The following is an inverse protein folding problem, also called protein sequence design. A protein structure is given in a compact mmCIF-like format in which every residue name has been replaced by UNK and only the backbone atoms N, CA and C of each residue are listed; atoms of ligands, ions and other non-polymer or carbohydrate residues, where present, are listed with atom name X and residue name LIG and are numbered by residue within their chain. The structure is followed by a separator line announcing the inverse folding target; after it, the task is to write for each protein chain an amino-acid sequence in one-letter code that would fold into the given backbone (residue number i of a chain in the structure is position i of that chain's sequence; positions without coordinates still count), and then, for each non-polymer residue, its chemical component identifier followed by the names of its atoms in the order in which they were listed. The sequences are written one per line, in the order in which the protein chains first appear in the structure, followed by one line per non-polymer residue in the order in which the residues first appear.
data_IF_390374246467
#
_entry.id   IF_390374246467
#
_cell.length_a   1.000
_cell.length_b   1.000
_cell.length_c   1.000
_cell.angle_alpha   90.00
_cell.angle_beta   90.00
_cell.angle_gamma   90.00
#
_symmetry.space_group_name_H-M   'P 1'
#
loop_
_entity.id
_entity.type
_entity.pdbx_description
1 polymer ?
#
# COMPACT_ATOMS: atom_id res chain seq x y z
N UNK A 1 -12.68 -1.73 -9.59
CA UNK A 1 -11.49 -0.70 -9.06
C UNK A 1 -12.16 0.63 -9.56
N UNK A 2 -11.72 1.85 -9.33
CA UNK A 2 -12.68 3.20 -10.05
C UNK A 2 -11.28 4.02 -9.57
N UNK A 3 -11.39 4.63 -10.89
CA UNK A 3 -10.13 5.69 -10.89
C UNK A 3 -10.53 7.18 -11.04
N UNK A 4 -10.39 8.12 -10.22
CA UNK A 4 -10.63 9.20 -10.66
C UNK A 4 -9.33 10.36 -10.93
N UNK A 5 -8.97 10.79 -12.26
CA UNK A 5 -8.16 11.64 -12.50
C UNK A 5 -8.30 13.36 -12.27
N UNK A 6 -7.27 14.11 -11.89
CA UNK A 6 -7.15 15.39 -11.59
C UNK A 6 -6.18 16.14 -12.35
N UNK A 7 -6.20 17.04 -13.43
CA UNK A 7 -5.26 17.40 -14.36
C UNK A 7 -4.80 18.76 -13.34
N UNK A 8 -4.11 18.92 -13.15
CA UNK A 8 -3.48 20.24 -12.90
C UNK A 8 -4.86 21.85 -13.78
N UNK A 9 -5.03 22.54 -13.28
CA UNK A 9 -5.68 23.43 -13.93
C UNK A 9 -4.40 24.56 -14.70
N UNK A 10 -3.75 23.91 -14.99
CA UNK A 10 -2.82 24.65 -17.09
C UNK A 10 -3.70 25.01 -17.71
N UNK A 11 -4.10 26.17 -18.12
CA UNK A 11 -4.96 26.90 -19.18
C UNK A 11 -5.03 26.00 -20.39
N UNK A 12 -4.17 25.11 -20.74
CA UNK A 12 -3.64 24.61 -21.83
C UNK A 12 -4.34 23.02 -21.98
N UNK A 13 -5.35 22.53 -20.62
CA UNK A 13 -5.52 21.04 -21.41
C UNK A 13 -6.67 20.86 -21.77
N UNK A 14 -7.53 20.19 -23.00
CA UNK A 14 -8.48 19.86 -23.19
C UNK A 14 -9.34 18.41 -22.42
N UNK A 15 -11.01 19.48 -22.84
CA UNK A 15 -11.79 18.29 -21.77
C UNK A 15 -11.27 16.57 -22.18
N UNK A 16 -11.50 15.75 -20.83
CA UNK A 16 -10.95 14.02 -21.28
C UNK A 16 -11.73 13.36 -22.45
N UNK A 17 -11.48 12.82 -23.23
CA UNK A 17 -12.33 12.05 -24.16
C UNK A 17 -12.08 10.65 -24.00
N UNK A 18 -13.11 9.98 -23.51
CA UNK A 18 -13.33 8.29 -23.33
C UNK A 18 -12.74 7.40 -24.81
N UNK A 19 -11.80 6.81 -24.46
CA UNK A 19 -11.40 5.88 -25.30
C UNK A 19 -11.40 4.57 -25.11
N UNK A 20 -11.75 3.70 -26.80
CA UNK A 20 -11.78 2.48 -26.35
C UNK A 20 -10.57 1.69 -27.44
N UNK A 21 -10.31 2.23 -28.49
CA UNK A 21 -9.23 1.90 -29.36
C UNK A 21 -8.34 2.72 -29.23
N UNK A 22 -6.39 2.40 -29.02
CA UNK A 22 -5.53 2.78 -29.26
C UNK A 22 -5.02 1.80 -30.12
N UNK A 23 -3.46 2.87 -30.17
CA UNK A 23 -2.51 1.50 -30.96
C UNK A 23 -2.00 0.97 -29.86
N UNK A 24 -2.01 1.07 -28.82
CA UNK A 24 -1.00 0.81 -27.58
C UNK A 24 -1.82 0.10 -27.00
N UNK A 25 -3.05 -0.05 -26.89
CA UNK A 25 -3.79 -0.86 -26.16
C UNK A 25 -4.69 -1.58 -27.12
N UNK A 26 -4.76 -2.83 -26.53
CA UNK A 26 -6.12 -3.84 -27.30
C UNK A 26 -7.68 -3.14 -26.39
N UNK A 27 -8.06 -3.15 -27.28
CA UNK A 27 -9.98 -3.13 -26.81
C UNK A 27 -10.40 -4.36 -26.20
N UNK A 28 -10.27 -3.87 -24.65
CA UNK A 28 -11.35 -4.86 -24.10
C UNK A 28 -12.43 -4.36 -23.22
N UNK A 29 -13.29 -5.35 -22.59
CA UNK A 29 -14.25 -4.81 -21.77
C UNK A 29 -13.66 -4.44 -20.19
N UNK A 30 -12.42 -5.11 -19.94
CA UNK A 30 -11.64 -5.11 -18.89
C UNK A 30 -10.75 -3.91 -18.39
N UNK A 31 -11.02 -3.06 -19.54
CA UNK A 31 -10.13 -1.80 -19.22
C UNK A 31 -10.99 -0.32 -19.94
N UNK A 32 -10.45 0.48 -18.63
CA UNK A 32 -10.80 1.94 -19.33
C UNK A 32 -9.92 2.82 -19.40
N UNK A 33 -9.90 3.94 -20.15
CA UNK A 33 -9.21 4.83 -20.81
C UNK A 33 -9.68 6.06 -21.19
N UNK A 34 -8.80 7.40 -20.82
CA UNK A 34 -8.92 8.42 -21.26
C UNK A 34 -7.91 8.94 -21.90
N UNK A 35 -8.26 10.16 -23.03
CA UNK A 35 -7.47 10.60 -24.01
C UNK A 35 -7.41 12.25 -23.69
N UNK A 36 -6.20 13.33 -22.86
CA UNK A 36 -6.58 14.28 -22.95
C UNK A 36 -5.53 14.90 -23.56
N UNK A 37 -5.62 16.03 -24.45
CA UNK A 37 -4.63 16.89 -25.33
C UNK A 37 -4.21 18.17 -24.48
N UNK A 38 -2.61 18.09 -24.70
CA UNK A 38 -1.80 19.54 -23.38
C UNK A 38 -1.33 19.92 -24.49
N UNK A 39 -1.34 21.61 -24.86
CA UNK A 39 0.10 22.39 -25.17
C UNK A 39 1.05 22.70 -24.52
N UNK A 40 1.81 21.59 -24.37
CA UNK A 40 3.26 22.17 -23.66
C UNK A 40 4.15 23.47 -23.93
N UNK A 41 4.76 24.40 -22.83
CA UNK A 41 5.48 25.19 -23.47
C UNK A 41 6.81 24.90 -22.69
N UNK A 42 7.51 25.25 -23.47
CA UNK A 42 9.24 24.93 -22.95
C UNK A 42 9.30 25.75 -21.73
N UNK A 43 9.96 24.85 -20.35
CA UNK A 43 10.42 25.14 -19.56
C UNK A 43 9.15 24.89 -18.52
N UNK A 44 7.59 24.59 -18.65
CA UNK A 44 6.54 24.73 -18.08
C UNK A 44 6.39 22.99 -17.65
N UNK A 45 6.74 23.18 -15.54
CA UNK A 45 6.38 21.83 -15.50
C UNK A 45 4.28 21.38 -15.99
N UNK A 46 4.32 20.00 -15.64
CA UNK A 46 2.90 19.75 -15.81
C UNK A 46 2.13 18.17 -15.27
N UNK A 47 2.18 18.68 -14.13
CA UNK A 47 1.54 17.40 -12.90
C UNK A 47 0.14 16.80 -13.72
N UNK A 48 0.10 15.46 -13.52
CA UNK A 48 -0.92 14.71 -13.46
C UNK A 48 -1.26 13.80 -12.66
N UNK A 49 -2.27 14.09 -11.92
CA UNK A 49 -2.82 13.23 -10.73
C UNK A 49 -3.62 12.43 -10.93
N UNK A 50 -3.84 11.06 -10.04
CA UNK A 50 -4.62 9.91 -10.42
C UNK A 50 -4.92 9.56 -9.03
N UNK A 51 -6.22 9.81 -8.84
CA UNK A 51 -6.60 8.96 -7.52
C UNK A 51 -7.30 7.41 -7.42
N UNK A 52 -6.73 6.69 -6.86
CA UNK A 52 -7.30 5.15 -7.56
C UNK A 52 -8.47 4.86 -6.70
N UNK A 53 -9.48 4.44 -5.95
CA UNK A 53 -9.88 3.53 -5.12
C UNK A 53 -10.35 2.26 -5.40
N UNK A 54 -9.80 1.11 -4.49
CA UNK A 54 -9.71 -0.39 -5.03
C UNK A 54 -10.76 -0.64 -3.28
N UNK A 55 -11.70 -1.56 -3.54
CA UNK A 55 -12.43 -2.23 -2.40
C UNK A 55 -12.77 -3.71 -3.47
N UNK A 56 -12.88 -4.47 -2.14
CA UNK A 56 -13.39 -6.14 -2.32
C UNK A 56 -14.76 -6.36 -2.02
N UNK A 57 -15.33 -6.74 -2.60
CA UNK A 57 -16.84 -7.62 -2.13
C UNK A 57 -16.62 -8.11 -0.68
N UNK A 58 -15.17 -8.78 -0.50
CA UNK A 58 -15.04 -9.47 0.77
C UNK A 58 -15.38 -8.31 2.09
N UNK A 59 -14.51 -7.54 1.20
CA UNK A 59 -14.03 -6.23 2.68
C UNK A 59 -15.51 -5.28 3.21
N UNK A 60 -16.47 -5.33 1.70
CA UNK A 60 -17.22 -4.49 1.90
C UNK A 60 -18.72 -4.81 1.58
N UNK A 61 -19.56 -4.00 1.75
CA UNK A 61 -21.30 -4.09 1.11
C UNK A 61 -20.54 -3.42 0.19
N UNK A 62 -21.33 -2.58 -1.33
CA UNK A 62 -21.80 -2.06 -2.36
C UNK A 62 -20.07 -1.53 -2.19
N UNK A 63 -18.99 -2.19 -2.79
CA UNK A 63 -17.73 -1.85 -3.09
C UNK A 63 -17.58 -0.91 -4.09
N UNK A 64 -18.78 -1.48 -5.31
CA UNK A 64 -17.79 -0.06 -6.77
C UNK A 64 -18.75 1.45 -6.16
N UNK A 65 -19.43 1.96 -5.22
CA UNK A 65 -19.91 2.92 -4.60
C UNK A 65 -18.81 3.77 -3.72
N UNK A 66 -18.21 2.47 -2.51
CA UNK A 66 -17.41 3.35 -2.22
C UNK A 66 -16.16 3.22 -2.66
N UNK A 67 -16.06 2.38 -3.51
CA UNK A 67 -14.11 2.61 -4.27
C UNK A 67 -14.28 3.82 -5.32
N UNK A 68 -15.80 4.31 -5.33
CA UNK A 68 -15.82 5.88 -6.07
C UNK A 68 -15.90 6.67 -4.99
N UNK A 69 -16.30 6.98 -4.08
CA UNK A 69 -16.48 8.31 -2.68
C UNK A 69 -14.76 7.97 -2.18
N UNK A 70 -14.06 6.79 -2.37
CA UNK A 70 -13.02 6.93 -1.93
C UNK A 70 -11.85 7.95 -2.45
N UNK A 71 -12.27 7.71 -4.11
CA UNK A 71 -11.19 8.17 -5.21
C UNK A 71 -11.55 9.65 -4.98
N UNK A 72 -12.80 10.24 -5.12
CA UNK A 72 -13.29 11.15 -5.02
C UNK A 72 -13.00 11.97 -4.02
N UNK A 73 -13.04 11.53 -2.63
CA UNK A 73 -12.42 11.93 -1.45
C UNK A 73 -11.06 12.45 -1.41
N UNK A 74 -9.85 11.50 -1.91
CA UNK A 74 -8.75 11.59 -1.86
C UNK A 74 -8.58 12.40 -3.39
N UNK A 75 -8.95 13.09 -4.22
CA UNK A 75 -9.27 13.88 -5.26
C UNK A 75 -9.60 15.28 -4.71
N UNK A 76 -10.18 15.31 -3.37
CA UNK A 76 -10.91 16.51 -2.66
C UNK A 76 -9.61 17.26 -1.75
N UNK A 77 -9.05 16.09 -1.12
CA UNK A 77 -8.11 16.04 -0.31
C UNK A 77 -6.56 16.98 -0.57
N UNK A 78 -6.12 16.21 -2.42
CA UNK A 78 -5.26 16.08 -3.44
C UNK A 78 -3.51 15.84 -2.58
N UNK A 79 -3.22 15.50 -3.55
CA UNK A 79 -1.67 14.60 -3.15
C UNK A 79 -0.92 14.75 -1.71
N UNK A 80 -0.52 16.10 -1.92
CA UNK A 80 0.38 16.53 -0.72
C UNK A 80 -0.28 16.12 1.04
N UNK A 81 -1.47 16.22 0.86
CA UNK A 81 -2.08 16.06 2.32
C UNK A 81 -2.05 14.66 2.05
N UNK A 82 -2.26 13.25 1.25
CA UNK A 82 -2.35 12.21 1.23
C UNK A 82 -0.98 11.94 1.37
N UNK A 83 0.03 12.49 0.51
CA UNK A 83 1.47 12.19 0.70
C UNK A 83 1.73 12.17 2.42
N UNK A 84 1.81 13.46 3.11
CA UNK A 84 1.93 13.86 4.06
C UNK A 84 1.34 13.08 5.53
N UNK A 85 0.20 12.79 5.21
CA UNK A 85 -0.71 11.71 5.80
C UNK A 85 0.00 10.08 6.17
N UNK A 86 0.20 9.95 4.67
CA UNK A 86 0.79 8.49 4.56
C UNK A 86 2.22 8.44 5.28
N UNK A 87 2.94 9.47 5.05
CA UNK A 87 4.52 9.73 6.02
C UNK A 87 4.27 9.67 7.48
N UNK A 88 3.82 10.23 7.78
CA UNK A 88 2.65 10.77 8.93
C UNK A 88 2.80 9.12 9.63
N UNK A 89 1.66 8.51 9.08
CA UNK A 89 1.28 6.96 9.65
C UNK A 89 2.49 6.23 9.81
N UNK A 90 3.55 6.24 8.66
CA UNK A 90 4.72 5.42 8.76
C UNK A 90 5.50 5.84 9.68
N UNK A 91 5.87 7.06 9.94
CA UNK A 91 6.49 7.36 11.14
C UNK A 91 6.16 7.20 12.41
N UNK A 92 5.08 6.91 12.73
CA UNK A 92 4.27 6.40 13.83
C UNK A 92 4.50 4.60 13.77
N UNK A 93 4.47 4.05 13.29
CA UNK A 93 4.60 2.57 12.97
C UNK A 93 5.97 2.21 12.58
N UNK A 94 6.84 2.85 12.40
CA UNK A 94 8.46 2.84 12.49
C UNK A 94 9.09 3.76 12.82
N UNK A 95 8.83 4.55 14.14
CA UNK A 95 9.54 5.64 14.86
C UNK A 95 10.95 5.21 15.25
N UNK A 96 11.91 6.32 15.36
CA UNK A 96 13.19 5.93 15.28
C UNK A 96 14.13 4.65 16.77
N UNK A 97 12.51 4.98 17.86
CA UNK A 97 13.22 3.69 18.69
C UNK A 97 12.92 1.94 18.53
N UNK A 98 12.28 1.82 17.55
CA UNK A 98 11.79 0.66 16.79
C UNK A 98 12.81 0.45 15.35
N UNK A 99 14.00 1.50 14.91
CA UNK A 99 14.29 1.12 13.61
C UNK A 99 16.06 0.81 14.37
N UNK A 100 16.77 0.37 14.17
CA UNK A 100 18.19 0.23 14.42
C UNK A 100 18.64 1.02 14.34
N UNK A 101 19.49 1.91 14.83
CA UNK A 101 20.21 3.71 13.93
C UNK A 101 21.98 2.93 14.12
N UNK A 102 22.09 2.52 13.33
CA UNK A 102 24.02 2.53 12.63
C UNK A 102 24.98 3.15 12.87
N UNK A 103 24.55 4.74 13.23
CA UNK A 103 25.40 5.97 13.01
C UNK A 103 25.71 6.38 13.98
N UNK A 104 27.34 6.13 13.83
CA UNK A 104 28.44 6.94 14.98
C UNK A 104 27.62 8.09 15.79
N UNK A 105 28.33 8.57 16.74
CA UNK A 105 27.93 9.57 17.72
C UNK A 105 28.19 11.29 16.81
N UNK A 106 28.78 11.01 16.20
CA UNK A 106 28.65 12.53 14.23
C UNK A 106 27.64 12.53 13.85
N UNK A 107 26.55 11.16 13.99
CA UNK A 107 25.81 11.61 12.69
C UNK A 107 26.20 10.49 11.62
N UNK A 108 27.21 10.37 11.20
CA UNK A 108 27.86 9.75 9.62
C UNK A 108 27.70 8.34 9.87
N UNK A 109 27.12 7.24 9.21
CA UNK A 109 27.41 6.10 8.75
C UNK A 109 29.37 5.55 8.87
N UNK A 110 29.66 4.30 9.30
CA UNK A 110 30.91 4.34 9.25
C UNK A 110 31.30 3.75 7.78
N UNK A 111 32.30 3.91 7.37
CA UNK A 111 33.18 3.82 6.24
C UNK A 111 33.14 2.09 6.20
N UNK A 112 32.16 1.20 6.41
CA UNK A 112 32.41 -0.14 6.37
C UNK A 112 30.68 -0.40 5.36
N UNK A 113 30.91 -1.52 4.24
CA UNK A 113 29.65 -1.83 3.85
C UNK A 113 29.18 -2.89 4.21
N UNK A 114 29.24 -3.17 4.99
CA UNK A 114 28.07 -4.39 5.77
C UNK A 114 27.61 -3.55 7.02
N UNK A 115 27.98 -2.45 7.50
CA UNK A 115 27.19 -1.41 8.12
C UNK A 115 26.15 -0.71 7.85
N UNK A 116 26.59 -0.24 5.99
CA UNK A 116 25.70 0.24 5.51
C UNK A 116 24.49 -0.95 4.66
N UNK A 117 25.21 -2.03 4.61
CA UNK A 117 23.81 -2.84 4.23
C UNK A 117 22.95 -3.31 5.35
N UNK A 118 23.33 -3.26 6.51
CA UNK A 118 22.53 -3.87 8.09
C UNK A 118 21.89 -2.29 8.37
N UNK A 119 22.14 -0.94 7.88
CA UNK A 119 21.69 -0.03 8.29
C UNK A 119 20.31 0.23 6.96
N UNK A 120 20.01 -0.09 6.15
CA UNK A 120 19.01 -0.32 5.09
C UNK A 120 18.70 -1.60 5.34
N UNK A 121 18.95 -2.48 5.87
CA UNK A 121 17.88 -3.79 5.95
C UNK A 121 17.68 -3.54 7.55
N UNK A 122 18.06 -2.86 8.55
CA UNK A 122 16.85 -2.34 9.90
C UNK A 122 15.41 -1.43 9.35
N UNK A 123 15.56 -0.89 8.02
CA UNK A 123 14.43 -0.26 7.45
C UNK A 123 13.84 -1.19 6.37
N UNK A 124 14.44 -1.80 6.00
CA UNK A 124 13.66 -2.71 4.55
C UNK A 124 12.91 -3.86 5.57
N UNK A 125 13.73 -4.54 6.08
CA UNK A 125 12.89 -5.58 6.73
C UNK A 125 11.48 -5.35 7.32
N UNK A 126 11.97 -4.47 8.45
CA UNK A 126 10.09 -4.64 9.29
C UNK A 126 9.62 -3.57 8.09
N UNK A 127 9.86 -2.73 7.50
CA UNK A 127 8.69 -2.39 6.39
C UNK A 127 8.15 -3.32 5.24
N UNK A 128 9.24 -3.71 4.85
CA UNK A 128 8.38 -5.23 4.13
C UNK A 128 7.26 -6.40 5.04
N UNK A 129 7.71 -6.27 6.24
CA UNK A 129 6.76 -7.50 6.74
C UNK A 129 5.66 -6.06 7.46
N UNK A 130 5.56 -5.13 7.64
CA UNK A 130 4.32 -4.89 7.96
C UNK A 130 3.67 -3.69 7.25
N UNK A 131 3.79 -4.14 5.94
CA UNK A 131 3.10 -3.28 5.07
C UNK A 131 1.77 -4.29 4.37
N UNK A 132 2.22 -5.49 5.07
CA UNK A 132 1.13 -7.15 4.63
C UNK A 132 0.65 -7.17 5.73
N UNK A 133 0.55 -5.96 6.68
CA UNK A 133 -0.07 -6.33 7.66
C UNK A 133 -1.68 -4.89 8.23
N UNK A 134 -2.64 -5.20 8.55
CA UNK A 134 -3.53 -4.02 8.97
C UNK A 134 -3.40 -3.43 9.99
N UNK A 135 -3.63 -2.31 10.23
CA UNK A 135 -3.11 -1.49 10.99
C UNK A 135 -4.51 -1.40 12.15
N UNK A 136 -4.43 -0.93 13.20
CA UNK A 136 -5.38 -0.62 14.54
C UNK A 136 -6.10 0.10 13.95
N UNK A 137 -6.34 1.55 13.49
CA UNK A 137 -7.04 2.33 12.94
C UNK A 137 -7.89 1.55 11.63
N UNK A 138 -6.75 1.27 10.91
CA UNK A 138 -7.80 0.60 9.85
C UNK A 138 -8.80 -0.66 10.03
N UNK A 139 -8.48 -1.30 10.95
CA UNK A 139 -9.45 -2.13 11.89
C UNK A 139 -10.79 -1.55 12.27
N UNK A 140 -10.59 0.04 13.29
CA UNK A 140 -11.66 0.81 13.46
C UNK A 140 -12.51 1.14 12.38
N UNK A 141 -11.94 0.97 11.33
CA UNK A 141 -12.45 1.87 10.43
C UNK A 141 -13.34 0.69 9.27
N UNK A 142 -13.41 -0.81 9.55
CA UNK A 142 -13.33 -1.79 8.96
C UNK A 142 -15.01 -2.37 8.75
N UNK A 143 -15.68 -1.32 9.33
CA UNK A 143 -16.97 -1.76 9.73
C UNK A 143 -16.81 -3.19 9.95
N UNK A 144 -16.84 -4.06 10.75
CA UNK A 144 -16.82 -4.90 11.29
C UNK A 144 -16.33 -6.31 10.39
N UNK A 145 -15.59 -6.08 9.57
CA UNK A 145 -14.48 -6.83 8.32
C UNK A 145 -13.33 -7.36 8.77
N UNK A 146 -13.25 -8.60 9.20
CA UNK A 146 -11.92 -9.08 9.61
C UNK A 146 -10.61 -9.27 8.59
N UNK A 147 -10.12 -7.62 8.61
CA UNK A 147 -9.01 -7.06 7.91
C UNK A 147 -7.79 -7.77 8.51
N UNK A 148 -7.58 -8.33 9.41
CA UNK A 148 -6.50 -8.97 10.00
C UNK A 148 -6.47 -10.66 9.97
N UNK A 149 -7.37 -11.27 9.53
CA UNK A 149 -7.07 -12.81 9.38
C UNK A 149 -6.20 -13.16 7.90
N UNK A 150 -5.96 -12.57 7.17
CA UNK A 150 -4.79 -13.51 5.89
C UNK A 150 -3.31 -13.37 6.29
N UNK A 151 -3.12 -13.25 7.40
CA UNK A 151 -1.40 -13.35 7.71
C UNK A 151 -0.61 -12.85 6.74
N UNK A 152 0.42 -13.12 6.61
CA UNK A 152 1.89 -12.70 5.59
C UNK A 152 1.74 -13.78 4.71
N UNK A 153 1.55 -13.95 3.55
CA UNK A 153 1.92 -14.91 2.62
C UNK A 153 3.68 -14.74 2.04
N UNK A 154 4.13 -15.73 1.43
CA UNK A 154 5.58 -16.30 1.40
C UNK A 154 5.98 -15.18 0.53
N UNK A 155 5.43 -14.51 -0.63
CA UNK A 155 6.15 -13.78 -1.93
C UNK A 155 5.33 -12.41 -1.35
N UNK A 156 4.67 -12.30 0.21
CA UNK A 156 4.04 -10.79 0.21
C UNK A 156 3.10 -10.57 -0.21
N UNK A 157 2.71 -8.49 -0.26
CA UNK A 157 2.19 -8.36 -1.09
C UNK A 157 2.83 -7.92 -2.81
N UNK A 158 4.68 -8.11 -2.77
CA UNK A 158 5.12 -7.67 -3.84
C UNK A 158 4.99 -8.94 -5.03
N UNK A 159 4.44 -10.02 -4.80
CA UNK A 159 4.48 -10.60 -5.73
C UNK A 159 3.45 -12.14 -5.77
N UNK A 160 3.16 -12.54 -7.08
CA UNK A 160 2.31 -13.81 -7.04
C UNK A 160 2.63 -15.22 -6.91
N UNK A 161 4.62 -15.21 -6.12
CA UNK A 161 4.84 -16.88 -5.79
C UNK A 161 4.43 -17.65 -4.70
N UNK A 162 4.21 -18.85 -5.34
CA UNK A 162 3.69 -19.67 -4.02
C UNK A 162 2.40 -19.20 -3.92
N UNK A 163 1.58 -18.63 -4.97
CA UNK A 163 0.47 -18.41 -5.44
C UNK A 163 -0.44 -17.74 -4.42
N UNK A 164 0.18 -16.66 -3.40
CA UNK A 164 -0.17 -15.93 -2.32
C UNK A 164 -0.13 -16.72 -0.87
N UNK A 165 -0.02 -18.04 -1.12
CA UNK A 165 -0.36 -19.14 -0.25
C UNK A 165 0.28 -18.23 1.62
N UNK A 166 -0.25 -19.05 2.50
CA UNK A 166 0.24 -18.56 3.78
C UNK A 166 1.04 -19.52 4.20
N UNK A 167 2.41 -20.04 4.64
CA UNK A 167 2.99 -20.74 5.08
C UNK A 167 3.34 -21.29 6.72
N UNK A 168 4.26 -22.34 7.08
CA UNK A 168 4.79 -22.32 8.22
C UNK A 168 6.14 -21.00 8.80
N UNK A 169 6.49 -20.48 7.72
CA UNK A 169 7.12 -19.43 7.78
C UNK A 169 6.39 -18.41 8.09
N UNK A 170 4.89 -18.33 8.30
CA UNK A 170 4.28 -16.99 9.01
C UNK A 170 4.99 -17.25 10.41
N UNK A 171 4.58 -18.04 11.17
CA UNK A 171 4.83 -18.34 12.66
C UNK A 171 6.23 -18.52 12.83
N UNK A 172 7.14 -19.18 12.08
CA UNK A 172 8.48 -19.59 12.67
C UNK A 172 9.96 -17.84 12.20
N UNK A 173 9.40 -17.48 11.11
CA UNK A 173 10.61 -16.59 11.05
C UNK A 173 9.78 -14.96 10.64
N UNK A 174 8.41 -15.22 10.64
CA UNK A 174 8.16 -13.59 10.30
C UNK A 174 7.50 -12.82 11.77
N UNK A 175 6.73 -13.61 12.49
CA UNK A 175 5.96 -13.54 13.51
C UNK A 175 6.67 -12.90 15.08
N UNK A 176 8.27 -13.98 15.24
CA UNK A 176 8.72 -13.52 16.21
C UNK A 176 9.10 -11.90 16.41
N UNK A 177 10.11 -11.66 15.17
CA UNK A 177 10.04 -10.51 15.36
C UNK A 177 9.12 -9.33 15.15
N UNK A 178 7.72 -9.39 14.97
CA UNK A 178 6.77 -8.86 14.85
C UNK A 178 6.12 -9.11 16.41
N UNK A 179 6.20 -9.92 17.07
CA UNK A 179 5.94 -9.75 18.38
C UNK A 179 6.70 -9.17 19.26
N UNK A 180 8.09 -9.20 19.09
CA UNK A 180 8.79 -8.19 20.12
C UNK A 180 8.65 -6.72 20.09
N UNK A 181 8.48 -5.98 18.53
CA UNK A 181 8.62 -4.66 18.01
C UNK A 181 7.26 -3.89 17.73
N UNK A 182 6.22 -5.01 16.91
CA UNK A 182 4.90 -4.45 16.81
C UNK A 182 3.92 -5.51 16.90
N UNK A 183 3.52 -5.81 18.23
CA UNK A 183 2.87 -6.85 18.61
C UNK A 183 1.15 -6.71 18.00
N UNK A 184 0.66 -5.88 17.95
CA UNK A 184 -0.22 -5.60 17.09
C UNK A 184 -0.50 -6.20 15.79
N UNK A 185 0.95 -5.67 15.31
CA UNK A 185 0.74 -6.52 13.56
C UNK A 185 0.61 -7.59 13.47
N UNK A 186 1.83 -8.31 14.52
CA UNK A 186 1.47 -9.97 14.89
C UNK A 186 0.30 -10.54 14.87
N UNK A 187 -0.85 -10.20 15.65
CA UNK A 187 -1.92 -10.72 15.79
C UNK A 187 -2.65 -10.92 14.64
N UNK A 188 -2.19 -10.35 13.57
CA UNK A 188 -3.01 -11.29 12.33
C UNK A 188 -2.89 -12.59 11.79
N UNK A 189 -1.46 -12.85 12.31
CA UNK A 189 -1.12 -14.10 11.84
C UNK A 189 -1.22 -15.41 12.54
N UNK A 190 -1.70 -14.88 14.08
CA UNK A 190 -2.55 -15.93 14.76
C UNK A 190 -4.03 -15.89 14.80
N UNK A 191 -4.73 -15.01 14.11
CA UNK A 191 -6.06 -14.44 13.57
C UNK A 191 -6.56 -15.33 12.33
N UNK A 192 -5.10 -15.56 11.26
CA UNK A 192 -5.25 -16.19 10.66
C UNK A 192 -5.58 -17.88 10.60
N UNK A 193 -4.77 -18.33 11.72
CA UNK A 193 -4.73 -19.85 12.08
C UNK A 193 -6.18 -19.85 12.25
N UNK A 194 -6.72 -19.04 13.75
CA UNK A 194 -8.57 -19.31 14.14
C UNK A 194 -9.17 -18.80 13.24
N UNK A 195 -8.98 -18.79 11.86
CA UNK A 195 -10.55 -18.24 11.08
C UNK A 195 -10.20 -19.66 10.21
N UNK A 196 -9.14 -19.97 10.00
CA UNK A 196 -9.07 -20.83 9.18
C UNK A 196 -9.53 -22.77 10.21
N UNK A 197 -9.79 -22.53 11.28
CA UNK A 197 -9.65 -24.02 11.76
C UNK A 197 -10.42 -25.05 11.68
N UNK A 198 -11.46 -24.59 11.30
CA UNK A 198 -12.37 -25.67 10.87
C UNK A 198 -11.64 -26.60 9.45
N UNK A 199 -11.38 -25.42 8.81
CA UNK A 199 -10.65 -25.97 7.70
C UNK A 199 -9.46 -27.22 7.96
N UNK A 200 -8.43 -26.67 9.30
CA UNK A 200 -7.15 -27.37 9.16
C UNK A 200 -8.08 -29.04 9.96
N UNK A 201 -9.35 -29.36 10.37
CA UNK A 201 -9.64 -30.34 10.96
C UNK A 201 -10.32 -31.50 9.82
N UNK A 202 -10.83 -30.68 8.71
CA UNK A 202 -11.33 -31.40 7.84
C UNK A 202 -9.94 -32.50 7.54
#
# INVERSE_FOLDING_TARGET
MLATLGLDPSPNVGSAQFTHEEPYRQASNSSIGGKYNSNMTANTLMDIMKHVGIVSVVAFKNPKDRAKTAAQQADKQGFDSLLWSHVSAWANVMSDQFVDDFRLDNGTLPDDPSIIDDSIMAIVNPFYLLQNTARKDAMANSSGSPLNQNSISVGGLGSETFAGMVSWDAETWMQPGLVAACPAAAKTIGSCRVAHYEQAKA
#
